data_IF_898285818797
#
_entry.id   IF_898285818797
#
_cell.length_a   1.000
_cell.length_b   1.000
_cell.length_c   1.000
_cell.angle_alpha   90.00
_cell.angle_beta   90.00
_cell.angle_gamma   90.00
#
_symmetry.space_group_name_H-M   'P 1'
#
loop_
_entity.id
_entity.type
_entity.pdbx_description
1 polymer ?
#
# COMPACT_ATOMS: atom_id res chain seq x y z
N UNK A 1 4.44 25.14 11.31
CA UNK A 1 3.91 23.34 10.90
C UNK A 1 4.52 22.30 10.42
N UNK A 2 5.55 22.82 10.37
CA UNK A 2 6.55 21.35 9.64
C UNK A 2 7.49 20.77 10.86
N UNK A 3 7.79 21.20 11.91
CA UNK A 3 8.77 21.01 12.94
C UNK A 3 8.09 19.41 13.32
N UNK A 4 6.72 19.32 13.78
CA UNK A 4 6.25 18.57 14.71
C UNK A 4 5.87 17.14 13.83
N UNK A 5 5.76 17.46 12.60
CA UNK A 5 5.44 16.31 11.83
C UNK A 5 6.91 15.52 11.10
N UNK A 6 8.31 16.49 11.11
CA UNK A 6 9.71 16.25 10.94
C UNK A 6 10.06 15.35 12.54
N UNK A 7 10.07 15.71 13.40
CA UNK A 7 10.00 15.25 14.94
C UNK A 7 9.54 13.56 14.77
N UNK A 8 8.33 13.78 14.55
CA UNK A 8 7.54 12.54 14.64
C UNK A 8 7.65 11.13 13.55
N UNK A 9 7.98 12.07 12.43
CA UNK A 9 9.08 11.17 11.01
C UNK A 9 10.90 10.48 11.76
N UNK A 10 11.09 11.36 12.33
CA UNK A 10 12.03 10.84 11.98
C UNK A 10 12.40 10.16 13.87
N UNK A 11 11.43 10.29 14.52
CA UNK A 11 11.55 9.19 15.45
C UNK A 11 10.50 8.09 15.41
N UNK A 12 9.82 8.12 14.59
CA UNK A 12 8.86 6.69 13.95
C UNK A 12 10.07 6.21 13.09
N UNK A 13 11.30 6.59 12.43
CA UNK A 13 11.79 5.49 11.71
C UNK A 13 13.92 5.40 13.01
N UNK A 14 13.72 5.89 13.72
CA UNK A 14 14.99 5.46 14.33
C UNK A 14 14.27 4.39 15.75
N UNK A 15 13.10 4.12 15.58
CA UNK A 15 12.44 2.77 16.46
C UNK A 15 11.81 1.52 15.86
N UNK A 16 12.29 0.79 15.39
CA UNK A 16 11.43 -0.44 14.32
C UNK A 16 10.30 -1.07 14.99
N UNK A 17 10.20 -0.71 16.12
CA UNK A 17 8.62 -0.60 16.81
C UNK A 17 7.80 -0.16 16.87
N UNK A 18 7.96 1.02 16.53
CA UNK A 18 7.40 2.55 15.96
C UNK A 18 6.21 1.73 14.34
N UNK A 19 7.22 1.22 13.77
CA UNK A 19 6.88 1.03 12.16
C UNK A 19 5.91 0.00 12.66
N UNK A 20 6.32 -1.30 13.54
CA UNK A 20 5.29 -2.10 13.95
C UNK A 20 3.89 -2.18 14.58
N UNK A 21 3.98 -0.70 15.08
CA UNK A 21 2.80 -0.25 15.87
C UNK A 21 1.67 0.39 14.70
N UNK A 22 2.99 1.42 13.93
CA UNK A 22 1.98 1.27 12.72
C UNK A 22 1.22 1.08 12.27
N UNK A 23 2.05 -0.93 11.67
CA UNK A 23 0.93 -1.57 11.02
C UNK A 23 0.98 -1.96 11.53
N UNK A 24 0.48 -2.57 12.30
CA UNK A 24 -0.24 -3.48 13.85
C UNK A 24 -2.00 -2.48 13.71
N UNK A 25 -1.96 -1.25 12.99
CA UNK A 25 -3.52 -0.82 13.37
C UNK A 25 -4.18 -1.63 11.79
N UNK A 26 -3.54 -2.47 11.17
CA UNK A 26 -4.26 -3.06 10.16
C UNK A 26 -4.45 -5.27 10.60
N UNK A 27 -4.13 -5.04 12.21
CA UNK A 27 -4.33 -6.20 12.18
C UNK A 27 -5.79 -6.07 13.15
N UNK A 28 -6.56 -5.00 12.80
CA UNK A 28 -7.86 -4.91 13.45
C UNK A 28 -8.47 -5.48 12.76
N UNK A 29 -10.41 -5.77 13.19
CA UNK A 29 -10.75 -6.55 11.98
C UNK A 29 -11.39 -5.32 10.88
N UNK A 30 -11.44 -5.53 9.69
CA UNK A 30 -12.12 -4.08 8.64
C UNK A 30 -13.31 -4.13 8.63
N UNK A 31 -13.72 -2.60 8.28
CA UNK A 31 -12.77 -1.19 8.02
C UNK A 31 -12.01 -1.25 8.99
N UNK A 32 -11.06 -0.20 8.34
CA UNK A 32 -10.37 0.30 9.52
C UNK A 32 -11.13 1.66 10.42
N UNK A 33 -10.82 1.75 11.24
CA UNK A 33 -11.55 3.03 11.33
C UNK A 33 -11.44 3.97 10.94
N UNK A 34 -11.78 5.30 10.31
CA UNK A 34 -11.54 6.68 9.50
C UNK A 34 -10.53 7.24 9.64
N UNK A 35 -10.01 7.45 11.19
CA UNK A 35 -9.48 8.42 11.70
C UNK A 35 -8.09 7.98 11.72
N UNK A 36 -8.23 6.79 12.47
CA UNK A 36 -6.66 5.44 12.10
C UNK A 36 -6.19 5.63 10.94
N UNK A 37 -7.22 5.11 10.33
CA UNK A 37 -7.22 5.06 8.54
C UNK A 37 -6.20 6.16 8.05
N UNK A 38 -6.91 7.13 8.30
CA UNK A 38 -6.34 8.84 7.51
C UNK A 38 -5.08 9.13 8.14
N UNK A 39 -4.98 8.65 9.65
CA UNK A 39 -3.46 8.67 10.00
C UNK A 39 -2.02 7.78 9.71
N UNK A 40 -2.81 6.33 9.19
CA UNK A 40 -1.74 5.58 9.12
C UNK A 40 -1.55 6.13 7.36
N UNK A 41 -2.74 6.26 6.63
CA UNK A 41 -2.12 7.04 5.44
C UNK A 41 -1.11 8.29 5.26
N UNK A 42 -1.38 9.07 6.02
CA UNK A 42 -0.59 9.91 6.01
C UNK A 42 0.84 10.04 6.51
N UNK A 43 0.84 8.84 7.52
CA UNK A 43 2.00 8.71 7.69
C UNK A 43 3.32 8.11 6.84
N UNK A 44 2.26 6.55 6.16
CA UNK A 44 2.61 6.09 5.35
C UNK A 44 3.22 6.73 4.04
N UNK A 45 2.45 7.94 3.23
CA UNK A 45 2.82 8.75 2.30
C UNK A 45 4.09 9.67 3.13
N UNK A 46 4.23 10.07 3.63
CA UNK A 46 5.01 11.08 4.05
C UNK A 46 6.38 9.80 4.08
N UNK A 47 6.43 8.45 4.84
CA UNK A 47 7.48 7.31 4.68
C UNK A 47 7.92 7.32 3.18
N UNK A 48 6.95 7.28 2.18
CA UNK A 48 7.23 7.29 0.85
C UNK A 48 8.36 8.33 0.12
N UNK A 49 7.43 9.12 0.54
CA UNK A 49 8.20 10.60 -0.09
C UNK A 49 9.64 10.89 0.29
N UNK A 50 9.57 10.55 1.85
CA UNK A 50 11.01 10.54 2.34
C UNK A 50 12.13 9.53 3.04
N UNK A 51 11.78 8.36 3.18
CA UNK A 51 12.14 7.18 3.13
C UNK A 51 11.96 5.75 2.49
N UNK A 52 11.87 6.14 1.48
CA UNK A 52 11.19 5.18 0.29
C UNK A 52 12.11 3.95 0.66
N UNK A 53 13.41 3.89 0.84
CA UNK A 53 14.05 2.92 0.84
C UNK A 53 13.59 1.80 2.36
N UNK A 54 13.62 2.86 2.87
CA UNK A 54 13.72 1.93 4.43
C UNK A 54 12.46 1.58 4.80
N UNK A 55 11.30 2.13 4.53
CA UNK A 55 9.96 1.82 4.24
C UNK A 55 9.59 0.51 2.97
N UNK A 56 9.97 0.30 2.16
CA UNK A 56 10.21 -0.58 0.77
C UNK A 56 10.98 -1.92 1.76
N UNK A 57 12.29 -1.99 2.37
CA UNK A 57 12.54 -3.12 3.08
C UNK A 57 11.35 -3.57 4.12
N UNK A 58 11.05 -2.52 5.06
CA UNK A 58 10.22 -3.05 5.70
C UNK A 58 8.74 -3.90 5.19
N UNK A 59 8.51 -3.09 4.19
CA UNK A 59 7.26 -4.00 3.83
C UNK A 59 8.05 -5.24 2.90
N UNK A 60 9.07 -5.23 2.52
CA UNK A 60 9.46 -6.63 1.95
C UNK A 60 9.90 -7.47 2.85
N UNK A 61 10.15 -7.75 4.24
CA UNK A 61 10.20 -7.86 5.37
C UNK A 61 8.75 -9.11 5.83
N UNK A 62 7.65 -7.54 5.29
CA UNK A 62 6.79 -8.33 6.40
C UNK A 62 6.12 -9.67 5.16
N UNK A 63 6.32 -9.17 3.82
CA UNK A 63 5.82 -10.35 2.47
C UNK A 63 4.46 -9.88 2.68
N UNK A 64 3.88 -11.18 2.27
CA UNK A 64 2.66 -11.06 1.20
C UNK A 64 1.37 -10.94 2.93
N UNK A 65 1.89 -11.13 3.82
CA UNK A 65 0.64 -10.56 4.70
C UNK A 65 0.54 -9.88 4.79
N UNK A 66 1.10 -8.55 4.80
CA UNK A 66 1.05 -6.72 4.65
C UNK A 66 -0.21 -6.69 3.46
N UNK A 67 0.34 -7.45 2.52
CA UNK A 67 -0.53 -6.98 1.33
C UNK A 67 -1.81 -7.40 1.33
N UNK A 68 -2.16 -8.69 2.21
CA UNK A 68 -3.32 -9.23 2.34
C UNK A 68 -4.08 -8.11 3.28
N UNK A 69 -3.24 -8.21 4.26
CA UNK A 69 -3.68 -7.08 5.34
C UNK A 69 -4.62 -5.11 4.80
N UNK A 70 -3.59 -5.03 3.86
CA UNK A 70 -3.95 -3.65 3.37
C UNK A 70 -5.08 -4.24 1.95
N UNK A 71 -5.04 -4.85 1.42
CA UNK A 71 -6.45 -5.43 0.65
C UNK A 71 -7.54 -5.64 1.46
N UNK A 72 -7.89 -6.25 2.42
CA UNK A 72 -8.30 -6.77 3.70
C UNK A 72 -9.40 -5.28 3.86
N UNK A 73 -8.38 -4.02 4.24
CA UNK A 73 -9.18 -2.47 4.22
C UNK A 73 -9.52 -1.65 3.05
N UNK A 74 -9.59 -2.44 1.76
CA UNK A 74 -9.77 -1.24 0.42
C UNK A 74 -11.26 -1.10 0.40
N UNK A 75 -12.02 -1.56 1.59
CA UNK A 75 -13.33 -0.68 1.84
C UNK A 75 -12.96 0.60 2.38
N UNK A 76 -11.66 0.96 3.24
CA UNK A 76 -11.41 2.51 3.71
C UNK A 76 -10.89 3.16 2.35
N UNK A 77 -11.48 4.39 1.96
CA UNK A 77 -10.32 4.96 1.10
C UNK A 77 -9.24 5.44 1.53
N UNK A 78 -8.60 5.82 2.65
CA UNK A 78 -7.80 6.26 3.01
C UNK A 78 -6.42 4.98 3.13
N UNK A 79 -6.65 3.87 3.31
CA UNK A 79 -5.81 2.62 3.02
C UNK A 79 -6.10 2.12 1.06
N UNK A 80 -7.08 2.73 0.48
CA UNK A 80 -6.88 2.10 -0.83
C UNK A 80 -6.37 3.31 -1.25
N UNK A 81 -6.17 4.50 -0.78
CA UNK A 81 -5.04 5.62 -1.24
C UNK A 81 -3.80 5.00 -0.46
N UNK A 82 -3.36 4.66 0.19
CA UNK A 82 -2.27 4.30 0.52
C UNK A 82 -1.42 2.85 -0.43
N UNK A 83 -2.32 2.36 -1.02
CA UNK A 83 -2.40 1.18 -1.73
C UNK A 83 -1.86 1.79 -3.72
N UNK A 84 -2.84 2.74 -3.66
CA UNK A 84 -2.90 3.38 -5.14
C UNK A 84 -1.60 4.19 -4.69
N UNK A 85 -0.93 4.65 -4.02
CA UNK A 85 0.55 5.27 -4.06
C UNK A 85 1.47 4.17 -3.57
N UNK A 86 1.35 3.09 -3.22
CA UNK A 86 2.21 1.52 -3.18
C UNK A 86 2.51 1.41 -4.56
N UNK A 87 1.67 1.24 -5.50
CA UNK A 87 1.64 1.06 -6.79
C UNK A 87 1.89 1.55 -8.11
N UNK A 88 1.42 2.96 -8.05
CA UNK A 88 2.21 4.07 -8.38
C UNK A 88 3.70 4.92 -8.20
N UNK A 89 4.03 4.48 -6.59
CA UNK A 89 5.32 4.86 -6.61
C UNK A 89 6.34 4.05 -7.57
N UNK A 90 6.34 2.69 -7.72
CA UNK A 90 6.96 1.99 -8.68
C UNK A 90 8.35 2.55 -9.68
N UNK A 91 7.70 3.94 -9.80
CA UNK A 91 8.17 5.16 -10.35
C UNK A 91 9.05 5.82 -10.44
N UNK A 92 8.81 6.24 -8.96
CA UNK A 92 9.17 7.43 -8.20
C UNK A 92 10.34 7.43 -8.01
N UNK A 93 11.02 8.66 -8.23
CA UNK A 93 12.78 8.87 -8.02
C UNK A 93 13.10 8.55 -6.57
N UNK A 94 12.30 8.44 -5.47
CA UNK A 94 12.27 8.56 -4.12
C UNK A 94 12.24 6.69 -3.98
N UNK A 95 11.79 5.76 -4.50
CA UNK A 95 12.15 4.56 -4.49
C UNK A 95 13.37 3.96 -5.19
N UNK A 96 14.00 2.94 -4.93
CA UNK A 96 14.94 2.08 -6.16
C UNK A 96 13.79 1.76 -7.07
N UNK A 97 14.51 2.55 -8.19
CA UNK A 97 13.66 2.27 -9.53
C UNK A 97 13.15 0.96 -9.89
N UNK A 98 13.60 -0.13 -9.12
CA UNK A 98 13.02 -1.28 -9.32
C UNK A 98 12.43 -2.58 -8.29
N UNK A 99 12.52 -1.89 -7.15
CA UNK A 99 12.40 -2.70 -5.89
C UNK A 99 10.92 -2.89 -5.62
N UNK A 100 10.21 -1.75 -5.55
CA UNK A 100 8.75 -1.89 -5.00
C UNK A 100 7.84 -2.62 -5.90
N UNK A 101 8.03 -2.31 -7.59
CA UNK A 101 7.23 -2.80 -8.73
C UNK A 101 7.21 -4.36 -8.30
N UNK A 102 8.52 -4.73 -8.72
CA UNK A 102 8.99 -5.73 -8.62
C UNK A 102 8.79 -6.61 -7.57
N UNK A 103 8.86 -6.49 -6.37
CA UNK A 103 7.88 -6.81 -5.41
C UNK A 103 6.56 -6.90 -5.27
N UNK A 104 5.71 -6.16 -5.29
CA UNK A 104 4.22 -6.31 -5.33
C UNK A 104 4.00 -6.84 -6.36
N UNK A 105 5.05 -6.98 -7.99
CA UNK A 105 4.51 -8.10 -8.72
C UNK A 105 4.62 -9.94 -8.07
N UNK A 106 5.62 -10.15 -7.41
CA UNK A 106 6.16 -11.24 -6.55
C UNK A 106 4.79 -11.82 -5.36
N UNK A 107 4.42 -10.91 -5.15
CA UNK A 107 2.88 -10.65 -4.29
C UNK A 107 1.20 -10.96 -4.65
N UNK A 108 0.83 -11.38 -3.73
CA UNK A 108 -0.84 -11.70 -4.72
C UNK A 108 -1.33 -10.88 -4.93
N UNK A 109 -0.51 -9.59 -4.68
CA UNK A 109 -1.70 -8.00 -4.67
C UNK A 109 -2.70 -7.84 -5.72
N UNK A 110 -2.39 -8.51 -7.00
CA UNK A 110 -3.52 -8.84 -8.29
C UNK A 110 -4.46 -9.94 -8.15
N UNK A 111 -4.57 -10.76 -7.54
CA UNK A 111 -5.38 -12.10 -7.23
C UNK A 111 -5.98 -11.15 -6.34
N UNK A 112 -5.69 -10.70 -5.30
CA UNK A 112 -6.32 -10.47 -4.12
C UNK A 112 -7.16 -9.34 -4.39
N UNK A 113 -7.23 -8.15 -5.33
CA UNK A 113 -7.66 -7.15 -5.57
C UNK A 113 -8.72 -7.53 -6.77
N UNK A 114 -8.72 -8.96 -7.45
CA UNK A 114 -9.54 -9.10 -8.03
C UNK A 114 -10.69 -10.10 -7.93
N UNK A 115 -10.47 -10.58 -6.44
CA UNK A 115 -11.20 -11.24 -5.31
C UNK A 115 -12.59 -10.17 -5.13
N UNK A 116 -12.12 -9.00 -4.70
CA UNK A 116 -12.51 -8.01 -4.32
C UNK A 116 -13.26 -7.56 -4.97
N UNK A 117 -13.69 -7.92 -6.75
CA UNK A 117 -14.26 -6.98 -7.49
C UNK A 117 -15.70 -8.31 -7.37
N UNK A 118 -15.70 -9.17 -6.54
CA UNK A 118 -17.26 -9.98 -6.24
C UNK A 118 -18.29 -9.40 -5.56
N UNK A 119 -19.27 -9.84 -5.70
CA UNK A 119 -20.09 -8.95 -5.23
C UNK A 119 -20.81 -9.47 -4.04
N UNK A 120 -19.90 -10.52 -3.24
CA UNK A 120 -19.76 -10.73 -1.87
C UNK A 120 -19.30 -9.22 -0.97
N UNK A 121 -18.35 -8.27 -1.36
CA UNK A 121 -17.66 -7.75 -0.82
C UNK A 121 -18.78 -5.83 -1.03
N UNK A 122 -18.67 -5.24 -0.35
CA UNK A 122 -19.23 -3.75 -0.24
C UNK A 122 -18.57 -3.17 -1.66
N UNK A 123 -19.60 -2.33 -2.06
CA UNK A 123 -19.56 -0.85 -3.12
C UNK A 123 -18.41 -0.11 -3.22
N UNK A 124 -17.94 -0.09 -1.49
CA UNK A 124 -16.66 0.97 -1.69
C UNK A 124 -15.10 0.11 -1.97
N UNK A 125 -15.46 -1.48 -1.23
CA UNK A 125 -14.45 -1.77 -1.71
C UNK A 125 -14.16 -2.58 -2.97
N UNK A 126 -15.59 -2.78 -3.87
CA UNK A 126 -15.13 -2.87 -4.95
C UNK A 126 -14.48 -2.14 -6.13
N UNK A 127 -15.01 -0.73 -6.02
CA UNK A 127 -14.70 0.67 -6.19
C UNK A 127 -12.99 0.84 -6.18
N UNK A 128 -13.16 0.88 -4.83
CA UNK A 128 -11.27 1.15 -4.96
C UNK A 128 -10.25 -0.10 -5.41
N UNK A 129 -10.78 -1.37 -5.29
CA UNK A 129 -10.34 -2.69 -6.56
C UNK A 129 -10.30 -2.13 -7.37
N UNK A 130 -11.05 -1.93 -8.02
CA UNK A 130 -10.97 -1.18 -9.44
C UNK A 130 -10.44 0.06 -10.32
N UNK A 131 -10.36 0.77 -9.20
CA UNK A 131 -9.08 1.77 -9.27
C UNK A 131 -7.81 1.53 -9.11
N UNK A 132 -7.50 0.85 -8.13
CA UNK A 132 -6.39 0.05 -7.90
C UNK A 132 -5.51 -0.86 -9.14
N UNK A 133 -6.45 -1.76 -9.40
CA UNK A 133 -6.45 -2.52 -10.53
C UNK A 133 -6.11 -1.63 -11.94
N UNK A 134 -7.07 -0.45 -12.56
CA UNK A 134 -6.87 0.65 -13.24
C UNK A 134 -5.58 1.56 -12.87
N UNK A 135 -5.15 1.59 -11.80
CA UNK A 135 -3.80 2.52 -11.45
C UNK A 135 -2.78 1.30 -11.73
N UNK A 136 -2.65 0.07 -11.76
CA UNK A 136 -1.44 -0.70 -11.95
C UNK A 136 -1.64 -0.74 -13.57
N UNK A 137 -2.54 -1.16 -13.94
CA UNK A 137 -2.40 -0.95 -15.61
C UNK A 137 -2.05 0.14 -16.05
N UNK A 138 -1.84 1.18 -15.60
CA UNK A 138 -1.64 2.66 -16.30
C UNK A 138 0.19 2.80 -15.88
N UNK A 139 0.83 2.22 -14.85
CA UNK A 139 2.20 2.42 -14.67
C UNK A 139 2.57 1.60 -15.59
N UNK A 140 3.88 2.82 -16.00
CA UNK A 140 4.90 2.18 -16.84
C UNK A 140 5.24 0.77 -17.40
N UNK A 141 5.35 0.01 -18.44
CA UNK A 141 5.76 -1.24 -18.73
C UNK A 141 6.81 -1.90 -17.24
N UNK A 142 6.16 -2.52 -16.37
CA UNK A 142 6.38 -2.56 -15.01
C UNK A 142 6.32 -4.72 -14.76
N UNK A 143 6.35 -5.03 -14.29
CA UNK A 143 6.43 -6.14 -13.62
C UNK A 143 4.96 -6.55 -12.93
N UNK A 144 4.60 -5.51 -12.48
CA UNK A 144 2.76 -5.31 -12.06
C UNK A 144 2.18 -5.29 -13.24
N UNK A 145 2.51 -4.61 -14.03
CA UNK A 145 1.48 -4.07 -15.36
C UNK A 145 1.32 -5.47 -16.17
N UNK A 146 2.56 -6.29 -16.03
CA UNK A 146 2.81 -7.66 -16.94
C UNK A 146 1.83 -8.61 -15.92
N UNK A 147 1.91 -8.83 -14.58
CA UNK A 147 1.52 -9.94 -14.07
C UNK A 147 -0.70 -9.34 -14.41
N UNK A 148 -0.59 -8.28 -14.38
CA UNK A 148 -2.10 -8.02 -14.29
C UNK A 148 -2.35 -8.17 -15.87
N UNK A 149 -1.78 -8.16 -17.06
CA UNK A 149 -1.85 -8.21 -18.53
C UNK A 149 -2.15 -9.88 -18.40
N UNK A 150 -1.19 -11.01 -17.79
CA UNK A 150 -1.83 -12.20 -17.59
C UNK A 150 -2.75 -12.84 -17.28
N UNK A 151 -3.62 -12.39 -16.52
CA UNK A 151 -5.09 -12.50 -16.23
C UNK A 151 -6.09 -11.88 -16.89
N UNK A 152 -5.27 -10.73 -17.96
CA UNK A 152 -6.77 -10.36 -18.91
C UNK A 152 -6.89 -11.26 -19.67
N UNK A 153 -5.63 -12.04 -20.27
CA UNK A 153 -5.90 -12.73 -21.64
C UNK A 153 -6.33 -14.24 -21.58
#
# INVERSE_FOLDING_TARGET
MCCESDAINNALLADGELMRLLFSLLDAPPPLDSRAAGYFARVVVLLLLRKGTELLAYLQGRGNELVEKLVGHVDTTSVADVLRHLVGAGDSAYLPSHGLSAWLADTPLVDLLLDRLTESYAPEARSNAADILTATAHTAPSPLASRLSEHAA
#
